data_IF_105241869885
#
_entry.id   IF_105241869885
#
_cell.length_a   1.000
_cell.length_b   1.000
_cell.length_c   1.000
_cell.angle_alpha   90.00
_cell.angle_beta   90.00
_cell.angle_gamma   90.00
#
_symmetry.space_group_name_H-M   'P 1'
#
loop_
_entity.id
_entity.type
_entity.pdbx_description
1 polymer ?
#
# COMPACT_ATOMS: atom_id res chain seq x y z
N UNK A 1 12.31 -7.30 43.95
CA UNK A 1 12.74 -6.25 44.02
C UNK A 1 13.53 -6.70 42.53
N UNK A 2 12.93 -6.25 41.51
CA UNK A 2 13.80 -6.46 39.84
C UNK A 2 13.62 -5.16 39.04
N UNK A 3 15.12 -4.61 38.91
CA UNK A 3 15.29 -3.81 38.27
C UNK A 3 15.55 -3.93 36.61
N UNK A 4 14.58 -4.38 35.99
CA UNK A 4 14.73 -4.45 34.06
C UNK A 4 15.22 -3.16 33.73
N UNK A 5 16.09 -2.57 33.35
CA UNK A 5 16.29 -1.83 32.04
C UNK A 5 16.02 -2.43 30.95
N UNK A 6 15.02 -1.79 30.68
CA UNK A 6 15.12 -2.20 29.29
C UNK A 6 15.49 -0.60 28.30
N UNK A 7 16.63 -0.96 28.08
CA UNK A 7 17.37 -0.38 26.69
C UNK A 7 16.30 0.12 25.43
N UNK A 8 15.73 1.42 25.63
CA UNK A 8 14.68 1.62 24.08
C UNK A 8 15.81 2.11 23.26
N UNK A 9 16.39 1.29 22.59
CA UNK A 9 17.54 1.84 21.17
C UNK A 9 16.40 2.24 19.94
N UNK A 10 16.34 3.72 20.42
CA UNK A 10 15.70 4.25 19.31
C UNK A 10 16.32 4.50 18.25
N UNK A 11 16.55 3.59 17.23
CA UNK A 11 17.40 4.03 16.15
C UNK A 11 16.77 5.02 15.08
N UNK A 12 16.54 6.33 15.60
CA UNK A 12 16.27 7.48 14.35
C UNK A 12 16.63 7.17 13.15
N UNK A 13 16.77 6.80 12.19
CA UNK A 13 17.29 6.94 11.33
C UNK A 13 16.69 8.54 11.05
N UNK A 14 18.15 9.30 10.66
CA UNK A 14 17.85 10.68 10.59
C UNK A 14 17.14 10.90 8.81
N UNK A 15 15.93 10.81 8.68
CA UNK A 15 15.23 11.13 7.34
C UNK A 15 15.99 12.95 7.48
N UNK A 16 16.53 13.13 6.47
CA UNK A 16 17.15 14.10 6.20
C UNK A 16 16.16 15.20 6.08
N UNK A 17 15.07 15.89 6.47
CA UNK A 17 14.39 16.67 6.71
C UNK A 17 13.86 17.22 5.49
N UNK A 18 15.14 17.99 5.03
CA UNK A 18 15.28 18.86 4.00
C UNK A 18 15.45 18.12 2.53
N UNK A 19 15.75 17.44 2.66
CA UNK A 19 15.57 16.91 0.96
C UNK A 19 14.11 15.86 0.65
N UNK A 20 13.06 16.02 1.73
CA UNK A 20 11.41 15.40 1.42
C UNK A 20 10.68 16.86 1.68
N UNK A 21 11.36 18.24 1.89
CA UNK A 21 10.35 19.30 1.91
C UNK A 21 10.35 19.45 0.11
N UNK A 22 11.69 19.58 -0.23
CA UNK A 22 11.79 20.39 -1.45
C UNK A 22 11.04 19.38 -2.79
N UNK A 23 10.69 18.14 -3.02
CA UNK A 23 10.04 17.43 -3.76
C UNK A 23 8.41 17.59 -3.34
N UNK A 24 8.30 17.52 -2.07
CA UNK A 24 6.49 17.70 -1.33
C UNK A 24 6.45 19.52 -1.58
N UNK A 25 6.91 20.44 -1.72
CA UNK A 25 6.60 21.51 -1.58
C UNK A 25 5.92 21.77 -2.69
N UNK A 26 6.23 21.10 -3.93
CA UNK A 26 5.64 21.10 -5.13
C UNK A 26 4.26 20.59 -5.37
N UNK A 27 3.85 19.44 -4.44
CA UNK A 27 2.63 18.81 -4.53
C UNK A 27 1.26 19.63 -3.40
N UNK A 28 0.25 19.77 -4.63
CA UNK A 28 -0.81 20.19 -3.64
C UNK A 28 -1.22 18.73 -3.01
N UNK A 29 -1.03 19.09 -1.36
CA UNK A 29 -1.17 18.15 -0.43
C UNK A 29 -2.46 17.20 -0.60
N UNK A 30 -3.82 17.76 -0.67
CA UNK A 30 -4.82 17.23 -1.07
C UNK A 30 -4.85 16.37 -2.57
N UNK A 31 -4.38 16.61 -3.86
CA UNK A 31 -4.27 15.88 -4.88
C UNK A 31 -3.10 14.65 -4.62
N UNK A 32 -2.39 14.45 -3.70
CA UNK A 32 -1.26 13.61 -3.00
C UNK A 32 -2.48 12.54 -2.76
N UNK A 33 -2.98 13.06 -1.74
CA UNK A 33 -3.85 12.42 -0.49
C UNK A 33 -4.75 11.48 -2.01
N UNK A 34 -5.49 12.17 -2.47
CA UNK A 34 -6.56 12.02 -3.78
C UNK A 34 -5.99 10.45 -4.34
N UNK A 35 -4.85 10.73 -5.05
CA UNK A 35 -4.17 9.65 -5.90
C UNK A 35 -3.94 8.63 -4.61
N UNK A 36 -2.93 8.75 -3.33
CA UNK A 36 -2.75 7.52 -2.70
C UNK A 36 -4.48 7.33 -2.32
N UNK A 37 -5.58 7.18 -1.55
CA UNK A 37 -6.85 6.96 -1.69
C UNK A 37 -6.78 6.15 -3.09
N UNK A 38 -7.26 7.18 -3.93
CA UNK A 38 -7.85 5.88 -5.34
C UNK A 38 -6.51 5.09 -5.59
N UNK A 39 -5.61 4.89 -5.01
CA UNK A 39 -4.50 3.68 -5.70
C UNK A 39 -5.08 2.79 -4.68
N UNK A 40 -5.06 3.28 -3.34
CA UNK A 40 -5.62 1.82 -2.03
C UNK A 40 -6.61 0.80 -2.17
N UNK A 41 -7.71 2.29 -2.67
CA UNK A 41 -9.09 1.58 -3.04
C UNK A 41 -9.17 0.51 -4.43
N UNK A 42 -8.49 1.17 -5.47
CA UNK A 42 -8.59 0.47 -6.25
C UNK A 42 -7.57 -0.89 -5.94
N UNK A 43 -6.75 -0.86 -5.55
CA UNK A 43 -5.80 -2.01 -5.01
C UNK A 43 -6.78 -2.72 -3.93
N UNK A 44 -7.43 -2.75 -3.20
CA UNK A 44 -8.36 -3.34 -2.38
C UNK A 44 -8.96 -3.70 -3.21
N UNK A 45 -10.17 -4.06 -4.06
CA UNK A 45 -10.96 -4.39 -5.08
C UNK A 45 -9.92 -5.35 -5.98
N UNK A 46 -8.74 -5.02 -6.65
CA UNK A 46 -8.31 -6.28 -6.99
C UNK A 46 -7.53 -7.26 -6.51
N UNK A 47 -7.36 -7.03 -4.70
CA UNK A 47 -7.05 -8.43 -4.22
C UNK A 47 -8.47 -9.04 -3.53
N UNK A 48 -9.61 -8.02 -3.29
CA UNK A 48 -10.63 -9.40 -3.48
C UNK A 48 -10.92 -9.65 -4.77
N UNK A 49 -10.82 -9.24 -5.56
CA UNK A 49 -10.93 -10.15 -6.76
C UNK A 49 -9.51 -11.69 -7.07
N UNK A 50 -8.84 -11.30 -6.78
CA UNK A 50 -7.83 -12.20 -6.15
C UNK A 50 -8.25 -13.23 -5.40
N UNK A 51 -8.56 -12.88 -4.45
CA UNK A 51 -9.16 -14.20 -3.23
C UNK A 51 -10.30 -14.62 -3.50
N UNK A 52 -11.45 -14.23 -4.37
CA UNK A 52 -12.32 -14.65 -4.85
C UNK A 52 -11.86 -15.57 -6.15
N UNK A 53 -11.17 -15.26 -6.96
CA UNK A 53 -10.62 -16.53 -8.03
C UNK A 53 -9.66 -17.50 -7.14
N UNK A 54 -9.00 -17.45 -6.42
CA UNK A 54 -8.02 -18.13 -5.87
C UNK A 54 -9.61 -19.27 -5.11
N UNK A 55 -10.37 -18.52 -4.13
CA UNK A 55 -11.85 -19.68 -3.20
C UNK A 55 -12.21 -19.98 -4.71
N UNK A 56 -12.91 -19.30 -5.47
CA UNK A 56 -13.56 -19.98 -6.77
C UNK A 56 -12.53 -21.37 -7.77
N UNK A 57 -11.17 -20.95 -7.68
CA UNK A 57 -10.54 -22.43 -8.59
C UNK A 57 -10.77 -23.55 -7.62
N UNK A 58 -10.43 -23.45 -6.51
CA UNK A 58 -10.96 -24.36 -5.27
C UNK A 58 -12.33 -25.00 -5.40
N UNK A 59 -13.36 -24.29 -6.01
CA UNK A 59 -14.18 -25.06 -6.23
C UNK A 59 -15.42 -24.81 -7.42
N UNK A 60 -15.18 -25.78 -7.80
CA UNK A 60 -16.00 -25.82 -9.33
C UNK A 60 -17.63 -25.27 -9.37
N UNK A 61 -17.56 -24.13 -10.72
CA UNK A 61 -18.49 -22.63 -10.52
C UNK A 61 -19.87 -23.46 -11.39
N UNK A 62 -20.90 -22.27 -10.76
CA UNK A 62 -22.49 -22.54 -11.33
C UNK A 62 -22.73 -21.16 -11.68
N UNK A 63 -23.55 -20.99 -12.30
CA UNK A 63 -24.18 -19.44 -13.16
C UNK A 63 -24.35 -18.62 -12.79
N UNK A 64 -24.49 -18.45 -11.16
CA UNK A 64 -24.71 -17.13 -10.22
C UNK A 64 -22.86 -16.29 -10.22
N UNK A 65 -21.98 -17.35 -10.97
CA UNK A 65 -20.59 -16.78 -10.93
C UNK A 65 -20.71 -15.46 -12.27
N UNK A 66 -21.72 -15.29 -13.52
CA UNK A 66 -21.58 -14.51 -14.66
C UNK A 66 -21.79 -13.29 -14.24
N UNK A 67 -22.99 -13.27 -13.37
CA UNK A 67 -23.63 -11.69 -12.87
C UNK A 67 -22.91 -11.30 -11.90
N UNK A 68 -21.86 -12.09 -10.97
CA UNK A 68 -20.93 -11.28 -10.21
C UNK A 68 -19.73 -10.86 -10.62
N UNK A 69 -19.18 -11.53 -12.18
CA UNK A 69 -18.08 -11.20 -12.96
C UNK A 69 -18.80 -9.67 -13.32
N UNK A 70 -19.81 -9.44 -13.93
CA UNK A 70 -19.69 -8.25 -14.67
C UNK A 70 -20.26 -7.05 -13.99
N UNK A 71 -20.74 -7.45 -12.60
CA UNK A 71 -20.93 -6.56 -11.62
C UNK A 71 -19.16 -5.74 -11.47
N UNK A 72 -18.39 -7.30 -11.04
CA UNK A 72 -16.76 -6.82 -10.62
C UNK A 72 -16.21 -5.95 -11.28
N UNK A 73 -16.22 -6.01 -12.94
CA UNK A 73 -15.61 -5.32 -13.53
C UNK A 73 -16.07 -3.79 -13.35
N UNK A 74 -17.62 -4.00 -13.19
CA UNK A 74 -18.18 -2.44 -13.73
C UNK A 74 -17.23 -1.67 -12.30
N UNK A 75 -17.27 -2.16 -11.20
CA UNK A 75 -16.67 -1.93 -10.29
C UNK A 75 -15.63 -0.95 -10.12
N UNK A 76 -14.82 -2.28 -10.63
CA UNK A 76 -13.42 -1.90 -11.49
C UNK A 76 -12.79 -0.94 -12.18
N UNK A 77 -14.08 -0.56 -13.48
CA UNK A 77 -13.48 0.26 -14.28
C UNK A 77 -13.73 1.80 -13.04
N UNK A 78 -14.79 2.11 -12.57
CA UNK A 78 -15.35 3.43 -11.93
C UNK A 78 -14.03 3.81 -11.33
N UNK A 79 -13.39 2.59 -10.53
CA UNK A 79 -12.06 2.73 -9.44
C UNK A 79 -10.75 3.68 -10.33
N UNK A 80 -10.77 2.47 -11.64
CA UNK A 80 -9.78 3.02 -12.84
C UNK A 80 -9.84 4.58 -12.98
N UNK A 81 -11.09 4.72 -13.29
CA UNK A 81 -11.44 6.02 -13.65
C UNK A 81 -11.27 7.37 -12.29
N UNK A 82 -11.23 6.69 -11.53
CA UNK A 82 -11.27 7.69 -10.18
C UNK A 82 -9.59 7.80 -10.04
N UNK A 83 -8.80 7.03 -10.16
CA UNK A 83 -7.42 6.86 -10.09
C UNK A 83 -7.11 7.95 -11.14
N UNK A 84 -7.55 7.85 -12.95
CA UNK A 84 -7.46 8.43 -13.55
C UNK A 84 -6.95 10.06 -13.46
N UNK A 85 -8.63 10.39 -12.96
CA UNK A 85 -8.93 11.59 -12.55
C UNK A 85 -7.78 12.56 -11.46
N UNK A 86 -7.86 11.67 -10.26
CA UNK A 86 -6.54 11.83 -9.06
C UNK A 86 -5.65 12.68 -9.88
N UNK A 87 -4.80 11.25 -10.49
CA UNK A 87 -3.81 11.19 -11.33
C UNK A 87 -3.32 12.71 -12.49
N UNK A 88 -4.78 12.96 -13.33
CA UNK A 88 -5.00 14.21 -13.99
C UNK A 88 -4.61 15.47 -13.44
N UNK A 89 -5.09 15.61 -12.15
CA UNK A 89 -4.94 16.98 -11.21
C UNK A 89 -3.08 16.49 -11.02
N UNK A 90 -2.23 15.70 -11.22
CA UNK A 90 -0.65 16.33 -10.54
C UNK A 90 -0.34 16.96 -11.64
N UNK A 91 0.15 18.22 -11.08
CA UNK A 91 1.11 19.25 -12.37
C UNK A 91 2.68 18.57 -12.59
N UNK A 92 3.27 18.60 -13.70
CA UNK A 92 4.89 18.91 -13.78
C UNK A 92 5.54 18.97 -12.20
N UNK A 93 6.63 18.54 -11.82
CA UNK A 93 7.13 17.99 -12.24
C UNK A 93 6.62 16.34 -11.47
N UNK A 94 5.73 16.39 -10.78
CA UNK A 94 5.22 15.56 -10.10
C UNK A 94 4.37 13.81 -10.62
N UNK A 95 3.31 14.90 -11.52
CA UNK A 95 3.08 13.52 -12.96
C UNK A 95 4.07 13.01 -13.59
N UNK A 96 5.53 13.18 -13.93
CA UNK A 96 6.27 13.13 -14.67
C UNK A 96 7.03 11.67 -13.95
N UNK A 97 7.30 12.42 -12.30
CA UNK A 97 8.35 11.26 -11.59
C UNK A 97 6.75 10.00 -11.18
N UNK A 98 5.67 10.40 -11.15
CA UNK A 98 4.86 9.29 -10.58
C UNK A 98 4.54 8.37 -12.04
N UNK A 99 4.46 8.76 -13.15
CA UNK A 99 4.08 7.89 -14.26
C UNK A 99 6.04 7.07 -14.71
N UNK A 100 6.77 8.22 -14.17
CA UNK A 100 8.07 7.05 -14.23
C UNK A 100 8.42 5.93 -13.65
N UNK A 101 7.79 6.29 -12.10
CA UNK A 101 7.78 4.87 -10.91
C UNK A 101 6.81 4.01 -11.63
N UNK A 102 5.60 4.12 -12.39
CA UNK A 102 4.70 3.18 -12.65
C UNK A 102 5.27 2.56 -13.91
N UNK A 103 6.22 2.70 -14.64
CA UNK A 103 6.99 1.50 -15.49
C UNK A 103 7.48 0.81 -15.05
N UNK A 104 8.21 0.80 -13.89
CA UNK A 104 8.51 -0.64 -12.34
C UNK A 104 7.69 -1.22 -12.19
N UNK A 105 7.75 -2.56 -12.53
CA UNK A 105 6.20 -3.75 -12.26
C UNK A 105 6.18 -3.86 -10.90
N UNK A 106 7.82 -3.21 -10.28
CA UNK A 106 7.84 -3.63 -8.51
C UNK A 106 8.15 -2.17 -8.17
N UNK A 107 7.39 -1.27 -8.93
CA UNK A 107 7.00 0.25 -7.81
C UNK A 107 6.53 0.03 -6.62
N UNK A 108 5.49 -0.51 -6.11
CA UNK A 108 5.60 -0.65 -5.12
C UNK A 108 6.39 -1.59 -3.91
N UNK A 109 7.28 -1.88 -4.23
CA UNK A 109 8.16 -2.51 -3.40
C UNK A 109 9.07 -1.67 -2.80
N UNK A 110 9.28 -0.52 -3.02
CA UNK A 110 10.17 0.66 -2.48
C UNK A 110 9.65 0.66 -0.86
N UNK A 111 10.63 0.59 -0.13
CA UNK A 111 10.41 1.24 1.09
C UNK A 111 9.64 2.08 2.06
N UNK A 112 9.18 3.17 1.45
CA UNK A 112 8.27 3.36 2.25
C UNK A 112 6.90 2.62 2.65
N UNK A 113 6.63 2.34 1.32
CA UNK A 113 5.32 1.49 0.92
C UNK A 113 5.87 -0.05 1.68
N UNK A 114 6.87 -0.83 1.50
CA UNK A 114 7.34 -1.97 2.43
C UNK A 114 6.93 -1.70 4.11
N UNK A 115 7.36 -0.61 4.46
CA UNK A 115 7.60 -0.04 5.93
C UNK A 115 6.13 0.28 6.51
N UNK A 116 5.26 0.33 5.64
CA UNK A 116 3.83 0.77 5.93
C UNK A 116 3.58 -0.32 5.72
N UNK A 117 3.44 -1.97 5.22
CA UNK A 117 2.87 -2.54 5.06
C UNK A 117 3.20 -3.93 5.98
N UNK A 118 4.57 -3.30 7.03
CA UNK A 118 5.04 -3.97 8.19
C UNK A 118 4.16 -3.38 9.19
N UNK A 119 3.92 -2.21 9.26
CA UNK A 119 3.63 -1.18 10.67
C UNK A 119 2.08 -1.90 10.83
N UNK A 120 1.38 -1.88 9.70
CA UNK A 120 -0.13 -2.12 9.66
C UNK A 120 -0.16 -3.60 9.85
N UNK A 121 1.19 -4.18 10.06
CA UNK A 121 1.14 -5.95 10.72
C UNK A 121 0.43 -6.60 9.46
N UNK A 122 0.79 -6.15 8.35
CA UNK A 122 0.88 -7.22 6.57
C UNK A 122 1.17 -7.76 6.47
N UNK A 123 1.81 -8.65 4.86
CA UNK A 123 2.62 -9.66 4.82
C UNK A 123 4.10 -9.58 5.34
N UNK A 124 4.60 -8.19 5.02
CA UNK A 124 5.79 -8.24 5.21
C UNK A 124 6.29 -8.50 6.64
N UNK A 125 5.53 -7.98 7.20
CA UNK A 125 5.63 -9.10 8.78
C UNK A 125 6.37 -9.69 9.03
N UNK A 126 5.49 -10.98 8.16
CA UNK A 126 5.24 -12.38 8.46
C UNK A 126 6.51 -13.01 7.57
N UNK A 127 7.03 -12.46 6.21
CA UNK A 127 8.04 -13.03 5.14
C UNK A 127 7.10 -13.57 4.62
N UNK A 128 5.84 -14.11 4.55
CA UNK A 128 5.33 -14.60 3.73
C UNK A 128 5.59 -14.83 2.09
N UNK A 129 6.61 -13.62 1.44
CA UNK A 129 6.78 -12.96 0.35
C UNK A 129 5.96 -13.07 -0.88
N UNK A 130 4.54 -13.03 -0.42
CA UNK A 130 3.46 -12.88 -1.09
C UNK A 130 3.21 -11.77 -1.79
N UNK A 131 4.20 -10.25 -0.91
CA UNK A 131 3.78 -9.26 -1.69
C UNK A 131 4.72 -8.89 -2.98
N UNK A 132 6.21 -9.65 -2.93
CA UNK A 132 6.87 -9.53 -3.64
C UNK A 132 6.76 -10.44 -5.03
N UNK A 133 6.26 -11.46 -4.65
CA UNK A 133 5.36 -12.13 -5.79
C UNK A 133 4.09 -12.19 -6.20
N UNK A 134 3.79 -11.19 -6.25
CA UNK A 134 2.13 -10.47 -6.64
C UNK A 134 3.07 -9.92 -7.70
N UNK A 135 4.04 -10.03 -9.01
CA UNK A 135 4.29 -9.52 -9.89
C UNK A 135 3.08 -10.22 -10.59
N UNK A 136 2.24 -9.34 -11.31
CA UNK A 136 1.16 -10.24 -12.46
C UNK A 136 2.42 -9.99 -13.51
N UNK A 137 2.05 -11.14 -14.50
CA UNK A 137 2.09 -10.95 -16.02
C UNK A 137 1.30 -9.69 -16.63
N UNK A 138 1.81 -8.61 -16.33
CA UNK A 138 1.19 -7.48 -17.17
C UNK A 138 1.45 -6.05 -16.26
N UNK A 139 1.20 -4.80 -16.72
CA UNK A 139 0.81 -3.50 -15.87
C UNK A 139 -0.41 -3.48 -15.51
N UNK A 140 -1.10 -3.99 -14.68
CA UNK A 140 -2.17 -3.56 -14.37
C UNK A 140 -2.17 -2.79 -13.12
N UNK A 141 -3.53 -1.76 -13.13
CA UNK A 141 -3.20 -0.57 -12.02
C UNK A 141 -3.42 -1.50 -10.54
N UNK A 142 -4.00 -1.42 -9.45
CA UNK A 142 -4.27 -1.57 -8.42
C UNK A 142 -3.32 -2.67 -7.81
N UNK A 143 -1.53 -2.84 -8.28
CA UNK A 143 -1.06 -3.97 -7.86
C UNK A 143 -0.17 -2.97 -6.74
N UNK A 144 0.12 -3.52 -5.57
CA UNK A 144 0.66 -3.25 -4.34
C UNK A 144 0.80 -4.26 -3.43
N UNK A 145 1.30 -4.05 -2.22
CA UNK A 145 1.02 -4.11 -0.92
C UNK A 145 -0.16 -4.65 -0.26
N UNK A 146 -0.23 -5.93 0.25
CA UNK A 146 -1.50 -6.21 0.91
C UNK A 146 -2.68 -4.92 1.58
N UNK A 147 -3.46 -4.96 1.45
CA UNK A 147 -4.61 -4.50 2.05
C UNK A 147 -5.27 -5.35 2.96
N UNK A 148 -6.30 -4.78 3.60
CA UNK A 148 -7.59 -5.83 4.62
C UNK A 148 -8.52 -6.76 3.54
N UNK A 149 -8.08 -6.52 1.85
CA UNK A 149 -9.18 -8.07 1.20
C UNK A 149 -7.72 -9.01 1.14
N UNK A 150 -6.25 -8.72 0.85
CA UNK A 150 -5.43 -9.28 0.97
C UNK A 150 -5.53 -11.03 1.07
N UNK A 151 -5.90 -11.68 0.15
CA UNK A 151 -6.34 -13.48 0.48
C UNK A 151 -5.34 -13.76 1.56
N UNK A 152 -3.72 -13.64 1.34
CA UNK A 152 -2.78 -14.48 2.63
C UNK A 152 -2.95 -13.48 3.64
N UNK A 153 -3.57 -12.33 3.89
CA UNK A 153 -3.62 -11.98 5.38
C UNK A 153 -5.16 -12.09 5.99
N UNK A 154 -6.44 -12.64 4.57
CA UNK A 154 -7.86 -12.92 5.02
C UNK A 154 -7.76 -14.88 5.62
N UNK A 155 -6.66 -15.06 5.10
CA UNK A 155 -6.34 -16.39 5.67
C UNK A 155 -5.38 -16.67 7.45
N UNK A 156 -4.62 -15.70 7.13
CA UNK A 156 -3.88 -15.86 8.47
C UNK A 156 -4.67 -15.36 9.23
N UNK A 157 -6.07 -13.87 9.18
CA UNK A 157 -6.91 -13.65 10.37
C UNK A 157 -8.08 -14.60 10.49
N UNK A 158 -7.84 -15.60 9.64
CA UNK A 158 -8.68 -16.86 9.89
C UNK A 158 -10.38 -16.45 9.88
N UNK A 159 -10.66 -15.49 9.52
CA UNK A 159 -12.17 -14.69 8.98
C UNK A 159 -12.28 -13.52 8.27
N UNK A 160 -13.60 -13.43 7.86
CA UNK A 160 -13.96 -12.46 6.87
C UNK A 160 -14.36 -10.89 7.39
N UNK A 161 -13.55 -9.81 7.26
CA UNK A 161 -13.85 -8.76 7.55
C UNK A 161 -15.50 -7.96 7.24
N UNK A 162 -16.03 -7.63 8.12
CA UNK A 162 -17.54 -7.21 8.04
C UNK A 162 -17.76 -5.90 6.82
N UNK A 163 -18.05 -5.25 6.32
CA UNK A 163 -18.35 -4.38 5.22
C UNK A 163 -18.14 -2.95 6.57
N UNK A 164 -18.37 -2.89 7.66
CA UNK A 164 -18.56 -1.84 8.33
C UNK A 164 -16.95 -1.80 9.07
N UNK A 165 -16.24 -3.16 9.18
CA UNK A 165 -14.91 -2.99 9.50
C UNK A 165 -14.05 -2.64 8.53
N UNK A 166 -14.06 -3.13 7.23
CA UNK A 166 -13.88 -2.45 6.08
C UNK A 166 -13.73 -1.28 5.92
N UNK A 167 -14.80 -0.59 6.09
CA UNK A 167 -14.76 0.75 5.88
C UNK A 167 -14.10 1.54 7.47
N UNK A 168 -13.86 1.10 8.44
CA UNK A 168 -13.60 1.70 9.85
C UNK A 168 -12.06 1.81 9.17
N UNK A 169 -11.77 0.65 8.95
CA UNK A 169 -9.90 0.79 8.31
C UNK A 169 -9.60 1.87 7.06
N UNK A 170 -10.83 1.91 6.42
CA UNK A 170 -9.98 2.91 4.96
C UNK A 170 -10.14 4.21 5.86
N UNK A 171 -11.10 4.61 6.59
CA UNK A 171 -11.51 6.12 7.17
C UNK A 171 -10.37 6.23 8.29
N UNK A 172 -10.05 5.37 9.15
CA UNK A 172 -8.68 5.53 9.56
C UNK A 172 -7.33 5.33 8.39
N UNK A 173 -7.29 5.16 7.86
CA UNK A 173 -6.16 5.55 6.73
C UNK A 173 -6.01 6.54 6.36
N UNK A 174 -7.52 7.48 5.85
CA UNK A 174 -8.32 8.25 5.08
C UNK A 174 -7.77 9.79 6.51
N UNK A 175 -7.54 8.98 7.83
CA UNK A 175 -7.96 10.21 9.01
C UNK A 175 -6.56 10.57 8.82
N UNK A 176 -5.57 9.07 8.79
CA UNK A 176 -3.64 9.61 9.22
C UNK A 176 -3.25 10.25 7.70
N UNK A 177 -3.95 10.30 6.58
CA UNK A 177 -3.67 11.35 5.85
C UNK A 177 -4.10 12.54 5.71
N UNK A 178 -5.16 12.69 6.23
CA UNK A 178 -5.62 14.11 6.23
C UNK A 178 -5.15 14.37 7.44
N UNK A 179 -4.32 13.92 8.60
CA UNK A 179 -3.90 14.40 9.51
C UNK A 179 -3.15 15.90 9.49
N UNK A 180 -3.16 17.01 10.29
CA UNK A 180 -2.25 17.92 10.44
C UNK A 180 -1.80 18.01 11.33
N UNK A 181 -0.90 17.70 11.43
CA UNK A 181 0.47 18.03 12.91
C UNK A 181 0.85 19.58 12.51
N UNK A 182 1.52 19.74 13.62
CA UNK A 182 2.73 21.25 13.53
C UNK A 182 2.63 21.94 12.67
N UNK A 183 3.18 20.91 11.11
CA UNK A 183 3.57 21.48 10.60
C UNK A 183 2.86 21.84 8.95
N UNK A 184 1.43 21.47 8.86
CA UNK A 184 0.79 21.71 7.77
C UNK A 184 1.00 19.86 6.96
N UNK A 185 1.42 19.02 7.29
CA UNK A 185 1.63 17.50 6.84
C UNK A 185 1.77 16.58 7.82
N UNK A 186 0.96 15.64 7.78
CA UNK A 186 0.92 14.30 8.17
C UNK A 186 2.18 13.74 8.22
N UNK A 187 2.86 13.24 9.08
CA UNK A 187 4.10 12.43 9.14
C UNK A 187 3.55 11.33 8.03
N UNK A 188 2.78 10.44 8.09
CA UNK A 188 1.96 9.49 7.66
C UNK A 188 2.01 9.88 6.07
N UNK A 189 1.04 10.62 5.33
CA UNK A 189 1.55 11.36 4.10
C UNK A 189 3.02 11.71 3.55
N UNK A 190 3.87 12.16 4.49
CA UNK A 190 5.04 12.51 4.11
C UNK A 190 5.70 10.88 3.36
N UNK A 191 5.39 10.11 4.27
CA UNK A 191 6.34 9.04 4.49
C UNK A 191 5.30 8.50 3.02
N UNK A 192 4.30 8.17 2.90
CA UNK A 192 3.24 7.68 1.46
C UNK A 192 3.65 8.68 0.34
N UNK A 193 3.64 9.65 0.51
CA UNK A 193 4.38 10.59 -0.51
C UNK A 193 5.48 10.58 -1.27
N UNK A 194 6.39 9.81 -0.30
CA UNK A 194 7.87 9.25 -0.80
C UNK A 194 7.93 8.38 -1.79
N UNK A 195 6.88 7.49 -1.20
CA UNK A 195 6.67 5.76 -2.29
C UNK A 195 6.47 6.23 -3.61
N UNK A 196 5.15 7.60 -3.08
CA UNK A 196 4.39 7.84 -4.97
C UNK A 196 4.51 8.95 -5.91
N UNK A 197 5.39 9.28 -5.27
CA UNK A 197 5.96 10.63 -5.78
C UNK A 197 7.69 11.30 -5.60
N UNK A 198 8.59 10.25 -5.09
CA UNK A 198 9.46 10.85 -4.71
C UNK A 198 10.82 9.85 -5.85
N UNK A 199 11.79 10.08 -6.38
CA UNK A 199 12.44 9.20 -7.09
C UNK A 199 13.78 8.83 -6.38
N UNK A 200 13.08 8.36 -5.32
CA UNK A 200 14.20 7.48 -4.43
C UNK A 200 14.63 6.12 -5.57
N UNK A 201 15.78 5.76 -5.32
CA UNK A 201 16.44 4.25 -5.70
C UNK A 201 15.35 3.43 -5.04
N UNK A 202 14.84 2.37 -5.85
CA UNK A 202 14.53 0.96 -5.30
C UNK A 202 15.54 0.80 -4.40
N UNK A 203 15.38 -0.25 -2.93
CA UNK A 203 16.73 -0.36 -2.38
C UNK A 203 17.20 -1.77 -3.00
N UNK A 204 18.62 -1.49 -3.03
CA UNK A 204 19.67 -2.29 -3.47
C UNK A 204 19.10 -3.66 -2.68
N UNK A 205 18.78 -5.07 -3.02
CA UNK A 205 18.27 -6.28 -2.12
C UNK A 205 19.35 -5.90 -1.52
N UNK A 206 19.80 -5.23 -0.31
CA UNK A 206 20.47 -5.92 0.77
C UNK A 206 20.24 -7.18 1.61
N UNK A 207 21.34 -7.87 0.53
CA UNK A 207 21.39 -9.79 1.19
C UNK A 207 21.08 -9.86 2.30
N UNK A 208 20.95 -9.08 3.26
CA UNK A 208 20.74 -8.99 4.67
C UNK A 208 19.49 -8.27 6.15
N UNK A 209 18.63 -8.09 5.38
CA UNK A 209 17.50 -7.30 5.51
C UNK A 209 16.87 -8.64 6.41
N UNK A 210 17.07 -9.75 5.36
CA UNK A 210 16.52 -11.12 6.21
C UNK A 210 16.46 -11.73 7.78
N UNK A 211 18.05 -11.09 8.43
CA UNK A 211 18.58 -11.40 9.49
C UNK A 211 18.14 -10.48 10.84
N UNK A 212 17.17 -9.31 10.72
CA UNK A 212 16.76 -8.56 11.37
C UNK A 212 15.39 -9.07 12.58
N UNK A 213 15.86 -10.60 12.47
CA UNK A 213 14.41 -11.22 13.94
C UNK A 213 15.03 -12.24 13.48
N UNK A 214 15.57 -12.60 13.57
CA UNK A 214 16.15 -14.56 14.17
C UNK A 214 15.74 -14.46 15.37
N UNK A 215 14.73 -14.76 16.48
CA UNK A 215 14.66 -15.24 17.45
C UNK A 215 14.80 -16.88 17.28
N UNK A 216 15.90 -17.44 18.03
CA UNK A 216 16.57 -18.32 18.01
C UNK A 216 15.57 -19.40 18.69
N UNK A 217 15.27 -20.32 17.79
CA UNK A 217 13.89 -21.91 18.49
C UNK A 217 14.42 -21.89 20.31
#
# INVERSE_FOLDING_TARGET
MGIFRHSRILHQASWNRDCLSNSFDSIHRDTAIDVIIAEHVLREQVQREEARNIRTTACEKSMAAEDQKTQSENVKSTLEHALYRAVSMLEPPNKLVYDALRRDPKWFMRNPLVEDCIDSGGCCSRQCRCCAERCPLGAHKGQGHCTSECWCCAEFRGYELSSQQKKDIRESMEARLRYRGHCDFSPYLLRMASGFFSPSKPPKPKENWWFRTGRQA
#
